data_IF_265259931844
#
_entry.id   IF_265259931844
#
_cell.length_a   1.000
_cell.length_b   1.000
_cell.length_c   1.000
_cell.angle_alpha   90.00
_cell.angle_beta   90.00
_cell.angle_gamma   90.00
#
_symmetry.space_group_name_H-M   'P 1'
#
loop_
_entity.id
_entity.type
_entity.pdbx_description
1 polymer ?
#
# COMPACT_ATOMS: atom_id res chain seq x y z
N UNK A 1 23.89 -21.72 16.65
CA UNK A 1 24.01 -20.18 17.14
C UNK A 1 24.05 -19.62 15.69
N UNK A 2 25.61 -19.76 15.46
CA UNK A 2 26.20 -18.88 14.44
C UNK A 2 25.80 -19.33 12.69
N UNK A 3 24.78 -21.09 13.01
CA UNK A 3 24.61 -21.34 11.89
C UNK A 3 23.20 -20.79 11.59
N UNK A 4 22.53 -20.21 12.58
CA UNK A 4 21.12 -20.13 12.63
C UNK A 4 21.17 -18.51 11.98
N UNK A 5 22.41 -17.98 12.67
CA UNK A 5 22.89 -16.52 11.85
C UNK A 5 22.77 -16.29 10.54
N UNK A 6 23.43 -17.20 10.55
CA UNK A 6 24.07 -17.48 8.16
C UNK A 6 22.57 -17.65 8.03
N UNK A 7 21.72 -18.39 8.05
CA UNK A 7 20.82 -18.79 7.29
C UNK A 7 19.76 -17.48 7.88
N UNK A 8 19.82 -16.44 8.82
CA UNK A 8 18.78 -15.67 8.90
C UNK A 8 19.11 -14.77 7.91
N UNK A 9 20.64 -14.18 7.41
CA UNK A 9 21.28 -13.70 6.28
C UNK A 9 20.90 -13.77 4.76
N UNK A 10 20.84 -14.97 4.64
CA UNK A 10 20.09 -15.40 3.47
C UNK A 10 18.46 -15.21 3.78
N UNK A 11 18.40 -15.31 4.60
CA UNK A 11 16.69 -15.21 4.07
C UNK A 11 16.36 -13.41 3.88
N UNK A 12 17.29 -12.80 4.77
CA UNK A 12 17.20 -11.60 4.72
C UNK A 12 17.45 -10.85 3.23
N UNK A 13 18.58 -11.79 2.70
CA UNK A 13 18.65 -11.28 1.33
C UNK A 13 17.87 -11.76 -0.13
N UNK A 14 17.47 -12.61 0.59
CA UNK A 14 15.89 -13.57 -0.32
C UNK A 14 14.92 -12.11 -0.18
N UNK A 15 14.46 -11.96 0.75
CA UNK A 15 13.35 -11.12 0.90
C UNK A 15 13.93 -9.31 0.58
N UNK A 16 14.99 -8.88 0.69
CA UNK A 16 15.38 -7.84 -0.02
C UNK A 16 14.99 -8.10 -1.88
N UNK A 17 15.29 -9.37 -2.54
CA UNK A 17 15.19 -9.59 -3.58
C UNK A 17 13.59 -9.26 -4.30
N UNK A 18 12.98 -9.49 -3.19
CA UNK A 18 11.36 -9.59 -3.52
C UNK A 18 10.90 -8.49 -2.19
N UNK A 19 10.56 -7.51 -2.01
CA UNK A 19 9.87 -6.56 -0.73
C UNK A 19 8.30 -7.24 -0.35
N UNK A 20 8.02 -8.14 -1.41
CA UNK A 20 6.37 -8.98 -1.02
C UNK A 20 7.02 -9.68 0.05
N UNK A 21 8.02 -10.28 -0.02
CA UNK A 21 7.97 -11.75 1.37
C UNK A 21 8.05 -11.28 2.80
N UNK A 22 7.97 -10.12 3.01
CA UNK A 22 7.98 -9.45 4.12
C UNK A 22 6.44 -9.14 4.32
N UNK A 23 5.63 -9.34 3.74
CA UNK A 23 4.09 -8.84 4.24
C UNK A 23 3.37 -10.40 4.21
N UNK A 24 2.33 -10.16 5.11
CA UNK A 24 1.51 -11.02 5.81
C UNK A 24 0.68 -11.76 4.89
N UNK A 25 0.17 -10.74 3.65
CA UNK A 25 -0.84 -11.40 2.75
C UNK A 25 -1.05 -10.36 1.41
N UNK A 26 -0.85 -10.51 0.60
CA UNK A 26 -0.73 -9.73 -0.59
C UNK A 26 -2.10 -9.77 -1.04
N UNK A 27 -3.20 -8.66 -1.56
CA UNK A 27 -4.24 -9.15 -2.38
C UNK A 27 -4.30 -8.09 -3.37
N UNK A 28 -4.20 -8.28 -4.54
CA UNK A 28 -4.64 -8.53 -5.72
C UNK A 28 -6.12 -6.85 -5.98
N UNK A 29 -5.73 -6.05 -7.13
CA UNK A 29 -6.56 -4.78 -6.99
C UNK A 29 -6.75 -5.04 -8.16
N UNK A 30 -7.92 -4.09 -9.04
CA UNK A 30 -8.49 -4.28 -10.15
C UNK A 30 -7.87 -3.66 -11.68
N UNK A 31 -6.76 -3.01 -10.74
CA UNK A 31 -4.45 -2.34 -11.40
C UNK A 31 -4.13 -3.48 -10.80
N UNK A 32 -3.41 -4.38 -12.43
CA UNK A 32 -2.23 -4.77 -12.38
C UNK A 32 -1.04 -4.08 -12.08
N UNK A 33 -0.98 -2.98 -11.70
CA UNK A 33 -0.08 -2.50 -11.04
C UNK A 33 0.15 -2.52 -9.66
N UNK A 34 -0.67 -2.65 -9.06
CA UNK A 34 -1.12 -1.95 -7.84
C UNK A 34 -1.51 -3.40 -6.58
N UNK A 35 -1.14 -3.73 -5.92
CA UNK A 35 -1.13 -4.84 -4.88
C UNK A 35 -1.83 -4.24 -3.60
N UNK A 36 -2.63 -4.70 -2.02
CA UNK A 36 -2.63 -4.36 -1.14
C UNK A 36 -2.11 -5.27 -0.49
N UNK A 37 -1.06 -4.69 0.14
CA UNK A 37 0.12 -5.61 1.05
C UNK A 37 -0.11 -5.36 2.43
N UNK A 38 -0.30 -6.58 3.49
CA UNK A 38 -1.07 -6.31 4.81
C UNK A 38 0.45 -6.71 5.64
N UNK A 39 0.24 -6.43 6.68
CA UNK A 39 1.49 -6.41 7.56
C UNK A 39 0.83 -5.85 9.50
N UNK A 40 1.05 -6.82 10.03
CA UNK A 40 0.26 -6.50 11.75
C UNK A 40 -1.32 -5.85 11.27
N UNK A 41 -2.07 -6.47 10.65
CA UNK A 41 -3.50 -6.00 10.51
C UNK A 41 -3.20 -4.86 10.07
N UNK A 42 -2.52 -4.72 9.52
CA UNK A 42 -2.90 -3.07 8.58
C UNK A 42 -2.48 -3.37 7.36
N UNK A 43 -2.87 -2.36 6.34
CA UNK A 43 -2.59 -2.49 4.77
C UNK A 43 -1.47 -1.14 4.05
N UNK A 44 -1.04 -1.46 2.96
CA UNK A 44 -0.90 -0.46 2.75
C UNK A 44 -0.62 -0.49 1.04
N UNK A 45 -0.18 0.54 0.05
CA UNK A 45 -0.12 0.21 -1.33
C UNK A 45 0.99 -0.19 -1.90
N UNK A 46 0.93 -1.24 -2.87
CA UNK A 46 2.21 -1.77 -2.99
C UNK A 46 2.52 -1.56 -4.75
N UNK A 47 3.46 -1.21 -5.42
CA UNK A 47 3.47 -1.12 -6.76
C UNK A 47 4.06 -2.41 -7.40
N UNK A 48 3.53 -3.19 -7.66
CA UNK A 48 4.15 -4.31 -8.33
C UNK A 48 5.24 -3.88 -9.48
N UNK A 49 5.21 -2.92 -10.45
CA UNK A 49 5.76 -2.86 -11.48
C UNK A 49 7.42 -2.37 -11.01
N UNK A 50 7.67 -1.87 -9.77
CA UNK A 50 8.81 -0.88 -9.36
C UNK A 50 8.54 -1.64 -7.92
N UNK A 51 8.32 -2.73 -7.51
CA UNK A 51 8.45 -3.25 -6.68
C UNK A 51 8.98 -2.87 -4.89
N UNK A 52 8.08 -2.05 -4.89
CA UNK A 52 8.13 -1.02 -3.99
C UNK A 52 6.84 -0.18 -2.95
N UNK A 53 6.79 0.17 -2.19
CA UNK A 53 5.76 0.49 -1.41
C UNK A 53 5.35 2.31 -2.35
N UNK A 54 3.93 2.06 -1.91
CA UNK A 54 3.83 3.58 -2.60
C UNK A 54 3.21 4.04 -1.34
N UNK A 55 2.29 3.64 -0.25
CA UNK A 55 2.37 4.09 0.81
C UNK A 55 2.73 3.49 1.88
N UNK A 56 2.64 3.81 3.33
CA UNK A 56 2.94 3.04 4.38
C UNK A 56 1.96 2.23 5.01
N UNK A 57 2.28 1.14 5.49
CA UNK A 57 1.59 -0.22 6.11
C UNK A 57 0.31 0.41 7.02
N UNK A 58 -0.42 1.48 7.03
CA UNK A 58 -0.62 2.28 8.02
C UNK A 58 -2.13 1.99 7.83
N UNK A 59 -3.02 1.45 6.92
CA UNK A 59 -4.41 1.51 6.84
C UNK A 59 -5.37 0.22 7.51
N UNK A 60 -6.28 0.71 7.94
CA UNK A 60 -7.19 -0.85 8.16
C UNK A 60 -7.85 -1.12 6.90
N UNK A 61 -8.14 -0.40 6.02
CA UNK A 61 -8.47 -0.78 4.89
C UNK A 61 -8.12 -0.05 3.77
N UNK A 62 -7.74 -0.37 2.13
CA UNK A 62 -7.93 0.02 1.22
C UNK A 62 -8.73 -0.34 0.36
N UNK A 63 -9.12 0.75 -1.28
CA UNK A 63 -10.28 -0.29 -2.12
C UNK A 63 -10.19 0.95 -3.11
N UNK A 64 -9.69 0.38 -4.37
CA UNK A 64 -9.73 1.32 -5.72
C UNK A 64 -11.00 1.81 -5.81
N UNK A 65 -11.14 2.76 -6.08
CA UNK A 65 -12.08 3.44 -6.63
C UNK A 65 -12.19 4.24 -7.83
N UNK A 66 -11.12 4.37 -8.46
CA UNK A 66 -11.61 4.57 -10.25
C UNK A 66 -10.21 5.45 -10.40
N UNK A 67 -9.71 5.85 -11.88
CA UNK A 67 -8.96 6.09 -12.42
C UNK A 67 -8.95 7.48 -12.92
N UNK A 68 -8.83 8.31 -12.43
CA UNK A 68 -9.18 9.62 -13.36
C UNK A 68 -7.76 10.40 -14.19
N UNK A 69 -8.18 11.31 -15.33
CA UNK A 69 -7.07 11.14 -16.01
C UNK A 69 -6.95 13.03 -15.44
N UNK A 70 -5.44 13.26 -15.36
CA UNK A 70 -4.93 14.81 -15.45
C UNK A 70 -4.34 15.25 -16.73
N UNK A 71 -4.00 16.21 -16.49
CA UNK A 71 -3.25 16.93 -17.47
C UNK A 71 -1.83 16.48 -17.67
N UNK A 72 -1.78 15.28 -18.68
CA UNK A 72 -0.75 14.56 -18.63
C UNK A 72 0.01 13.75 -17.96
N UNK A 73 -1.03 13.28 -17.33
CA UNK A 73 -0.44 12.20 -15.81
C UNK A 73 -2.38 11.50 -15.51
N UNK A 74 -2.44 10.45 -14.90
CA UNK A 74 -3.20 9.91 -14.47
C UNK A 74 -2.93 9.80 -12.68
N UNK A 75 -4.17 9.64 -11.66
CA UNK A 75 -4.61 9.56 -10.72
C UNK A 75 -5.17 8.48 -10.51
N UNK A 76 -4.75 7.40 -10.14
CA UNK A 76 -5.52 6.66 -9.15
C UNK A 76 -6.11 6.79 -7.72
N UNK A 77 -7.41 6.19 -7.58
CA UNK A 77 -7.97 6.69 -6.33
C UNK A 77 -8.39 5.69 -5.70
N UNK A 78 -7.94 5.62 -4.21
CA UNK A 78 -8.23 4.60 -3.59
C UNK A 78 -9.23 5.51 -2.47
N UNK A 79 -10.32 4.64 -2.13
CA UNK A 79 -10.46 4.85 -0.58
C UNK A 79 -9.64 4.30 0.86
N UNK A 80 -9.43 5.05 1.47
CA UNK A 80 -8.87 4.69 2.93
C UNK A 80 -9.14 4.79 4.07
N UNK A 81 -9.17 3.76 4.90
CA UNK A 81 -9.45 3.88 6.12
C UNK A 81 -8.99 3.86 7.39
N UNK A 82 -9.04 4.41 8.20
CA UNK A 82 -8.48 3.64 9.89
C UNK A 82 -8.74 3.94 10.80
N UNK A 83 -8.42 3.99 11.87
CA UNK A 83 -9.53 3.68 13.28
C UNK A 83 -10.27 4.81 13.58
N UNK A 84 -9.85 5.85 13.39
CA UNK A 84 -10.60 7.23 13.11
C UNK A 84 -10.84 7.78 12.53
N UNK A 85 -10.45 8.19 11.31
CA UNK A 85 -10.25 8.59 10.05
C UNK A 85 -10.90 7.72 8.74
N UNK A 86 -10.91 8.40 7.78
CA UNK A 86 -11.45 7.50 6.84
C UNK A 86 -11.17 9.11 5.59
N UNK A 87 -11.19 8.65 4.43
CA UNK A 87 -11.22 9.34 3.07
C UNK A 87 -10.26 8.98 1.86
N UNK A 88 -9.37 9.89 1.15
CA UNK A 88 -9.78 9.51 -0.28
C UNK A 88 -8.17 9.24 -0.19
N UNK A 89 -7.47 8.84 -1.19
CA UNK A 89 -6.18 8.78 -1.44
C UNK A 89 -5.77 8.80 -2.78
N UNK A 90 -4.95 9.44 -3.49
CA UNK A 90 -4.90 9.91 -4.99
C UNK A 90 -3.30 9.28 -5.15
N UNK A 91 -3.26 8.72 -6.19
CA UNK A 91 -1.60 8.21 -6.16
C UNK A 91 -1.18 8.71 -7.97
N UNK A 92 -0.41 9.78 -8.20
CA UNK A 92 0.02 10.24 -9.37
C UNK A 92 0.38 9.25 -10.22
N UNK A 93 0.08 8.34 -11.35
CA UNK A 93 1.00 7.25 -11.66
C UNK A 93 2.42 7.57 -12.35
N UNK A 94 2.61 8.57 -12.80
CA UNK A 94 3.97 9.30 -12.92
C UNK A 94 5.13 8.61 -11.83
N UNK A 95 4.69 9.58 -10.49
CA UNK A 95 5.70 9.91 -9.53
C UNK A 95 5.43 8.77 -8.42
N UNK A 96 4.18 7.93 -8.26
CA UNK A 96 3.66 7.29 -7.57
C UNK A 96 3.41 8.21 -6.00
N UNK A 97 3.83 9.70 -6.31
CA UNK A 97 3.50 10.40 -5.02
C UNK A 97 1.90 10.40 -4.51
N UNK A 98 1.87 9.93 -3.12
CA UNK A 98 0.52 9.84 -2.65
C UNK A 98 -0.53 11.02 -2.21
N UNK A 99 -1.63 11.48 -2.23
CA UNK A 99 -1.94 12.16 -1.65
C UNK A 99 -3.39 12.46 -0.91
N UNK A 100 -3.20 12.25 0.74
CA UNK A 100 -4.08 11.95 1.07
C UNK A 100 -5.11 12.80 1.98
N UNK A 101 -6.62 12.33 1.62
CA UNK A 101 -7.23 13.40 2.33
C UNK A 101 -7.99 12.71 3.48
N UNK A 102 -7.85 12.79 4.74
CA UNK A 102 -8.60 11.88 5.65
C UNK A 102 -9.99 13.03 6.43
N UNK A 103 -10.52 12.36 6.96
CA UNK A 103 -11.25 12.96 7.56
C UNK A 103 -11.95 12.08 8.87
N UNK A 104 -12.19 12.83 9.83
CA UNK A 104 -12.53 11.88 11.61
C UNK A 104 -13.74 11.25 10.95
N UNK A 105 -13.80 10.14 11.59
CA UNK A 105 -15.38 9.11 11.19
C UNK A 105 -16.29 9.99 11.99
N UNK A 106 -16.14 10.39 13.63
CA UNK A 106 -17.26 10.87 14.62
C UNK A 106 -17.44 12.36 13.73
N UNK A 107 -17.21 12.48 12.72
CA UNK A 107 -17.93 14.14 11.99
C UNK A 107 -19.20 13.18 10.96
N UNK A 108 -19.33 11.85 11.24
CA UNK A 108 -20.98 11.50 10.28
C UNK A 108 -21.35 10.97 11.43
N UNK A 109 -21.38 11.01 12.48
CA UNK A 109 -22.77 10.75 13.30
C UNK A 109 -23.52 11.58 13.62
N UNK A 110 -24.42 11.46 13.34
CA UNK A 110 -25.27 12.81 13.95
C UNK A 110 -25.90 13.02 12.90
#
# INVERSE_FOLDING_TARGET
MKNNIALLLLAVLAASCSGRVKFDRIETTPLERYSIVYKDAKCGLYDNHVDSLVTAVKYDALKYCGTEPGEGVEFTMWVGEMEDFQGMLAIESTTNEPVEIMFPKELNED
#
